data_IF_737080902515
#
_entry.id   IF_737080902515
#
_cell.length_a   1.000
_cell.length_b   1.000
_cell.length_c   1.000
_cell.angle_alpha   90.00
_cell.angle_beta   90.00
_cell.angle_gamma   90.00
#
_symmetry.space_group_name_H-M   'P 1'
#
loop_
_entity.id
_entity.type
_entity.pdbx_description
1 polymer ?
#
# COMPACT_ATOMS: atom_id res chain seq x y z
N UNK A 1 7.45 8.55 5.19
CA UNK A 1 7.38 7.17 4.45
C UNK A 1 7.38 6.15 6.18
N UNK A 2 6.33 5.17 6.26
CA UNK A 2 6.47 4.24 7.09
C UNK A 2 7.16 2.79 6.68
N UNK A 3 8.08 2.62 7.32
CA UNK A 3 8.73 1.43 6.44
C UNK A 3 7.65 0.12 6.91
N UNK A 4 7.85 -0.94 6.07
CA UNK A 4 6.82 -2.13 5.65
C UNK A 4 7.73 -3.12 5.90
N UNK A 5 7.58 -4.14 6.94
CA UNK A 5 8.52 -5.52 7.33
C UNK A 5 7.87 -6.31 6.90
N UNK A 6 8.81 -7.61 6.31
CA UNK A 6 7.78 -8.72 6.22
C UNK A 6 8.19 -9.07 8.17
N UNK A 7 6.90 -10.90 8.28
CA UNK A 7 7.06 -10.93 9.81
C UNK A 7 8.36 -11.69 9.83
N UNK A 8 9.14 -11.63 9.15
CA UNK A 8 10.55 -12.46 9.41
C UNK A 8 11.57 -11.55 9.42
N UNK A 9 11.62 -10.14 9.25
CA UNK A 9 12.49 -9.19 9.14
C UNK A 9 12.10 -8.88 10.07
N UNK A 10 10.98 -8.42 10.97
CA UNK A 10 10.10 -7.85 12.14
C UNK A 10 11.26 -8.84 13.27
N UNK A 11 10.85 -10.05 13.22
CA UNK A 11 11.59 -11.03 13.90
C UNK A 11 12.94 -10.68 13.96
N UNK A 12 13.65 -11.04 12.85
CA UNK A 12 15.43 -10.89 12.90
C UNK A 12 15.46 -9.11 13.44
N UNK A 13 14.88 -8.30 13.02
CA UNK A 13 15.00 -6.64 14.30
C UNK A 13 14.79 -7.04 15.99
N UNK A 14 14.03 -7.68 16.07
CA UNK A 14 13.41 -8.08 17.53
C UNK A 14 14.82 -8.75 17.99
N UNK A 15 15.55 -9.77 17.77
CA UNK A 15 16.04 -10.33 17.75
C UNK A 15 18.02 -9.68 18.21
N UNK A 16 17.57 -8.84 17.45
CA UNK A 16 18.23 -7.98 17.33
C UNK A 16 18.65 -7.19 18.75
N UNK A 17 17.47 -6.48 18.38
CA UNK A 17 17.11 -5.55 20.04
C UNK A 17 18.04 -6.22 21.18
N UNK A 18 17.00 -7.90 21.58
CA UNK A 18 16.84 -8.95 21.95
C UNK A 18 18.92 -8.94 22.80
N UNK A 19 19.98 -8.96 21.52
CA UNK A 19 21.27 -9.11 21.86
C UNK A 19 21.49 -8.06 22.03
N UNK A 20 21.14 -6.88 21.73
CA UNK A 20 22.04 -5.24 22.67
C UNK A 20 21.81 -5.08 23.68
N UNK A 21 20.88 -6.67 24.23
CA UNK A 21 20.22 -6.11 25.60
C UNK A 21 18.81 -5.63 26.14
N UNK A 22 18.37 -5.26 25.44
CA UNK A 22 16.93 -5.09 25.76
C UNK A 22 15.74 -6.47 26.14
N UNK A 23 15.62 -6.46 26.84
CA UNK A 23 14.79 -7.24 27.92
C UNK A 23 13.46 -7.26 26.93
N UNK A 24 12.91 -8.85 26.44
CA UNK A 24 11.25 -9.12 25.96
C UNK A 24 10.57 -8.49 26.85
N UNK A 25 10.24 -8.68 28.05
CA UNK A 25 9.24 -7.89 28.50
C UNK A 25 9.39 -6.31 28.52
N UNK A 26 10.34 -5.68 28.43
CA UNK A 26 10.44 -4.09 28.32
C UNK A 26 9.98 -3.58 26.73
N UNK A 27 9.71 -4.80 25.92
CA UNK A 27 9.93 -4.63 24.22
C UNK A 27 8.49 -4.56 24.31
N UNK A 28 7.85 -5.71 24.68
CA UNK A 28 6.14 -5.82 25.17
C UNK A 28 5.69 -4.96 25.82
N UNK A 29 6.18 -4.30 26.99
CA UNK A 29 5.59 -3.10 27.63
C UNK A 29 5.42 -1.88 26.54
N UNK A 30 6.65 -1.78 26.38
CA UNK A 30 7.23 -0.76 25.36
C UNK A 30 5.59 -0.32 23.75
N UNK A 31 5.31 -1.84 23.42
CA UNK A 31 4.81 -1.97 22.62
C UNK A 31 3.13 -2.20 22.82
N UNK A 32 2.97 -2.30 24.02
CA UNK A 32 1.63 -2.50 24.72
C UNK A 32 0.80 -0.87 24.88
N UNK A 33 1.63 -0.03 25.62
CA UNK A 33 1.70 1.93 26.13
C UNK A 33 1.24 2.24 24.85
N UNK A 34 2.29 2.06 23.19
CA UNK A 34 2.02 2.69 22.62
C UNK A 34 0.92 2.60 21.86
N UNK A 35 0.20 1.02 21.96
CA UNK A 35 -0.38 0.89 21.22
C UNK A 35 -1.84 1.01 22.24
N UNK A 36 -1.95 0.79 23.41
CA UNK A 36 -3.02 1.44 24.06
C UNK A 36 -3.14 3.00 23.89
N UNK A 37 -2.10 3.43 24.23
CA UNK A 37 -2.30 5.20 23.79
C UNK A 37 -2.98 5.58 22.36
N UNK A 38 -2.82 5.02 21.47
CA UNK A 38 -3.13 4.78 20.45
C UNK A 38 -5.09 4.37 20.06
N UNK A 39 -5.15 3.41 20.87
CA UNK A 39 -6.40 2.87 20.87
C UNK A 39 -7.02 3.70 21.90
N UNK A 40 -6.92 4.08 22.84
CA UNK A 40 -7.06 5.08 23.36
C UNK A 40 -7.85 6.33 22.71
N UNK A 41 -6.70 7.13 21.86
CA UNK A 41 -7.20 8.38 21.16
C UNK A 41 -8.49 8.11 20.20
N UNK A 42 -7.81 6.56 19.36
CA UNK A 42 -9.03 5.75 18.85
C UNK A 42 -10.20 6.06 18.91
N UNK A 43 -10.54 5.40 20.22
CA UNK A 43 -11.92 5.30 20.76
C UNK A 43 -12.33 6.42 21.52
N UNK A 44 -11.86 7.83 21.56
CA UNK A 44 -12.30 8.80 22.09
C UNK A 44 -11.72 8.64 23.75
N UNK A 45 -11.12 8.08 23.98
CA UNK A 45 -10.69 8.07 25.51
C UNK A 45 -11.07 6.71 26.19
N UNK A 46 -10.48 5.70 27.23
CA UNK A 46 -10.91 4.50 27.90
C UNK A 46 -11.84 4.53 29.27
N UNK A 47 -11.60 5.92 29.64
CA UNK A 47 -12.56 6.47 31.19
C UNK A 47 -13.92 5.90 31.53
N UNK A 48 -14.71 4.90 31.75
CA UNK A 48 -15.43 4.04 32.48
C UNK A 48 -16.14 3.43 31.14
N UNK A 49 -15.31 2.99 30.20
CA UNK A 49 -15.60 2.18 29.29
C UNK A 49 -15.57 0.97 28.96
N UNK A 50 -16.33 -0.15 28.75
CA UNK A 50 -16.16 -1.64 28.87
C UNK A 50 -15.18 -1.83 27.68
N UNK A 51 -14.05 -2.36 27.86
CA UNK A 51 -13.29 -3.42 27.11
C UNK A 51 -13.36 -4.67 26.91
N UNK A 52 -13.41 -5.61 25.90
CA UNK A 52 -13.59 -6.80 25.75
C UNK A 52 -12.07 -7.11 25.25
N UNK A 53 -11.02 -7.67 25.73
CA UNK A 53 -9.70 -8.37 25.55
C UNK A 53 -10.01 -9.75 24.90
N UNK A 54 -9.76 -10.36 24.25
CA UNK A 54 -9.48 -10.96 23.01
C UNK A 54 -7.79 -11.99 23.35
N UNK A 55 -7.98 -13.20 24.10
CA UNK A 55 -6.33 -13.26 24.49
C UNK A 55 -5.92 -14.38 24.38
N UNK A 56 -5.01 -14.44 23.21
CA UNK A 56 -4.00 -15.59 22.75
C UNK A 56 -3.43 -16.48 23.47
N UNK A 57 -2.47 -17.52 22.93
CA UNK A 57 -1.54 -18.09 23.77
C UNK A 57 -0.09 -17.46 23.41
N UNK A 58 0.28 -17.08 22.54
CA UNK A 58 1.45 -16.08 22.18
C UNK A 58 1.67 -15.18 23.10
N UNK A 59 2.88 -14.27 21.70
CA UNK A 59 3.41 -13.11 22.66
C UNK A 59 2.21 -11.84 22.55
N UNK A 60 1.22 -11.67 21.35
CA UNK A 60 0.57 -11.15 20.53
C UNK A 60 -0.83 -11.18 22.08
N UNK A 61 -1.28 -12.12 22.40
CA UNK A 61 -2.17 -12.76 23.85
C UNK A 61 -1.17 -11.56 25.42
N UNK A 62 0.00 -11.49 25.61
CA UNK A 62 1.03 -10.74 26.20
C UNK A 62 0.54 -8.86 25.82
N UNK A 63 0.56 -8.77 24.89
CA UNK A 63 0.78 -7.23 24.36
C UNK A 63 -0.94 -6.62 24.97
N UNK A 64 -2.03 -7.40 24.86
CA UNK A 64 -3.12 -7.30 24.69
C UNK A 64 -3.40 -7.29 26.53
N UNK A 65 -3.04 -8.51 27.19
CA UNK A 65 -3.11 -8.65 28.50
C UNK A 65 -2.54 -6.98 29.46
N UNK A 66 -0.94 -7.33 28.96
CA UNK A 66 -0.28 -5.63 28.85
C UNK A 66 -1.33 -4.07 28.90
N UNK A 67 -2.26 -4.07 27.59
CA UNK A 67 -3.28 -3.34 27.39
C UNK A 67 -4.32 -3.21 27.86
N UNK A 68 -4.63 -4.10 28.33
CA UNK A 68 -6.10 -4.64 29.88
C UNK A 68 -5.72 -4.02 30.70
N UNK A 69 -4.48 -3.97 31.46
CA UNK A 69 -4.13 -3.11 32.60
C UNK A 69 -4.00 -1.89 32.67
N UNK A 70 -3.37 -1.22 31.16
CA UNK A 70 -3.47 0.07 31.09
C UNK A 70 -4.67 0.59 30.74
N UNK A 71 -5.33 -0.08 30.33
CA UNK A 71 -7.06 0.47 30.46
C UNK A 71 -7.55 0.52 31.77
N UNK A 72 -7.56 -0.30 32.69
CA UNK A 72 -8.06 0.00 34.27
C UNK A 72 -7.17 1.12 34.66
N UNK A 73 -5.72 1.38 34.73
CA UNK A 73 -5.15 2.62 35.09
C UNK A 73 -5.45 4.00 34.58
N UNK A 74 -6.23 3.70 33.25
CA UNK A 74 -6.42 5.00 32.48
C UNK A 74 -8.13 5.07 32.84
N UNK A 75 -8.88 4.23 34.00
CA UNK A 75 -9.87 4.44 34.37
C UNK A 75 -11.62 3.62 33.48
N UNK A 76 -10.68 2.68 32.44
CA UNK A 76 -11.79 1.62 31.47
C UNK A 76 -11.89 0.89 32.72
N UNK A 77 -13.38 -0.15 32.24
CA UNK A 77 -13.76 -1.44 32.89
C UNK A 77 -13.28 -2.52 31.75
N UNK A 78 -11.93 -3.06 31.99
CA UNK A 78 -11.51 -4.32 30.75
C UNK A 78 -12.27 -5.40 31.71
N UNK A 79 -12.41 -6.34 30.64
CA UNK A 79 -12.49 -8.05 30.61
C UNK A 79 -11.73 -8.82 29.86
N UNK A 80 -10.95 -9.51 30.29
CA UNK A 80 -10.38 -10.49 29.64
C UNK A 80 -10.79 -11.88 28.72
N UNK A 81 -10.95 -12.49 28.17
CA UNK A 81 -11.27 -13.70 27.58
C UNK A 81 -10.28 -14.20 26.67
N UNK A 82 -10.09 -15.23 27.69
CA UNK A 82 -8.50 -16.28 27.12
C UNK A 82 -9.21 -17.40 26.07
N UNK A 83 -9.10 -17.07 25.12
CA UNK A 83 -9.61 -18.04 23.56
C UNK A 83 -8.42 -19.01 23.60
N UNK A 84 -7.12 -19.25 24.54
CA UNK A 84 -6.51 -19.84 24.64
C UNK A 84 -5.38 -19.39 25.72
N UNK A 85 -5.23 -20.32 26.94
CA UNK A 85 -4.12 -20.12 27.92
C UNK A 85 -2.28 -19.58 27.38
N UNK A 86 -1.98 -18.63 27.86
CA UNK A 86 -0.80 -18.09 27.39
C UNK A 86 -0.15 -18.81 27.71
N UNK A 87 1.08 -19.00 27.16
CA UNK A 87 2.42 -20.03 27.18
C UNK A 87 3.85 -19.24 26.98
N UNK A 88 3.44 -18.16 26.66
CA UNK A 88 4.98 -17.44 26.58
C UNK A 88 5.48 -16.94 27.80
N UNK A 89 6.69 -16.66 28.36
CA UNK A 89 7.38 -16.49 29.88
C UNK A 89 6.49 -14.58 30.04
N UNK A 90 6.56 -14.14 28.90
CA UNK A 90 5.97 -12.60 29.02
C UNK A 90 4.33 -12.40 29.23
N UNK A 91 4.05 -13.23 28.06
CA UNK A 91 1.99 -13.47 28.24
C UNK A 91 1.83 -13.88 29.76
N UNK A 92 2.62 -14.95 30.43
CA UNK A 92 2.15 -15.59 31.67
C UNK A 92 2.51 -14.39 32.58
N UNK A 93 3.04 -13.39 33.13
CA UNK A 93 3.78 -11.97 33.46
C UNK A 93 2.76 -11.56 33.74
N UNK A 94 2.06 -11.19 32.24
CA UNK A 94 0.89 -9.90 32.04
C UNK A 94 -0.41 -10.54 32.55
N UNK A 95 -0.73 -11.82 32.85
CA UNK A 95 -1.85 -12.34 33.21
C UNK A 95 -1.67 -12.68 34.33
N UNK A 96 -0.40 -12.62 35.30
CA UNK A 96 -0.23 -12.79 36.61
C UNK A 96 -0.67 -11.33 37.41
N UNK A 97 -0.05 -10.15 36.45
CA UNK A 97 -0.63 -8.85 36.93
C UNK A 97 -1.85 -8.40 37.01
N UNK A 98 -2.06 -8.91 35.85
CA UNK A 98 -4.43 -8.58 35.08
C UNK A 98 -4.74 -9.24 36.20
N UNK A 99 -4.62 -10.74 36.74
CA UNK A 99 -4.94 -11.20 37.99
C UNK A 99 -4.77 -10.91 39.84
N UNK A 100 -3.54 -9.98 39.85
CA UNK A 100 -3.27 -9.50 40.88
C UNK A 100 -3.88 -7.79 41.00
N UNK A 101 -4.33 -7.28 40.01
CA UNK A 101 -5.49 -6.16 39.90
C UNK A 101 -6.93 -6.22 39.74
N UNK A 102 -6.88 -7.48 40.08
CA UNK A 102 -8.63 -7.98 39.84
C UNK A 102 -9.35 -8.02 38.45
N UNK A 103 -9.13 -7.95 37.70
CA UNK A 103 -9.61 -7.51 36.46
C UNK A 103 -9.99 -8.71 36.08
N UNK A 104 -11.74 -8.58 35.37
CA UNK A 104 -12.27 -10.07 35.55
C UNK A 104 -11.60 -10.75 33.85
N UNK A 105 -10.78 -12.13 34.48
CA UNK A 105 -10.26 -13.22 33.17
C UNK A 105 -11.31 -14.26 33.40
N UNK A 106 -11.50 -14.83 32.52
CA UNK A 106 -12.27 -16.38 32.24
C UNK A 106 -11.78 -16.66 31.29
N UNK A 107 -11.94 -18.08 31.43
CA UNK A 107 -11.87 -18.67 30.22
C UNK A 107 -12.50 -18.78 29.15
N UNK A 108 -12.70 -18.79 27.71
CA UNK A 108 -13.41 -18.64 26.39
C UNK A 108 -13.99 -20.34 26.69
N UNK A 109 -14.87 -20.43 26.49
CA UNK A 109 -15.48 -21.88 25.99
C UNK A 109 -16.93 -22.01 24.48
N UNK A 110 -16.17 -22.48 23.81
CA UNK A 110 -16.66 -22.18 22.89
C UNK A 110 -18.29 -23.04 22.38
N UNK A 111 -19.27 -22.30 21.40
CA UNK A 111 -20.71 -22.53 21.82
C UNK A 111 -21.36 -21.74 22.85
N UNK A 112 -20.65 -20.89 23.74
CA UNK A 112 -21.02 -19.76 24.84
C UNK A 112 -20.97 -18.12 24.05
N UNK A 113 -22.27 -17.98 24.07
CA UNK A 113 -22.11 -16.13 23.82
C UNK A 113 -21.20 -15.29 24.23
N UNK A 114 -20.55 -14.43 23.79
CA UNK A 114 -18.90 -14.27 24.33
C UNK A 114 -19.64 -12.59 24.56
N UNK A 115 -20.21 -11.78 23.71
CA UNK A 115 -21.04 -10.31 23.60
C UNK A 115 -22.30 -10.49 24.48
N UNK A 116 -22.48 -10.64 25.75
CA UNK A 116 -23.41 -10.31 26.52
C UNK A 116 -23.79 -9.22 26.84
N UNK A 117 -25.15 -8.88 27.43
CA UNK A 117 -25.33 -7.71 27.79
C UNK A 117 -25.10 -7.26 29.38
N UNK A 118 -24.21 -6.22 29.51
CA UNK A 118 -24.19 -4.97 28.65
C UNK A 118 -23.16 -5.35 27.55
N UNK A 119 -23.54 -5.15 26.58
CA UNK A 119 -22.57 -4.79 25.06
C UNK A 119 -20.97 -4.18 25.76
N UNK A 120 -19.86 -4.49 25.53
CA UNK A 120 -18.40 -3.81 25.53
C UNK A 120 -18.68 -2.96 24.71
N UNK A 121 -17.90 -1.36 24.35
CA UNK A 121 -17.72 -0.48 23.62
C UNK A 121 -16.91 -0.70 22.84
N UNK A 122 -15.68 -1.60 23.00
CA UNK A 122 -15.10 -2.05 22.23
C UNK A 122 -14.68 -3.38 22.58
N UNK A 123 -13.80 -4.02 21.20
CA UNK A 123 -13.25 -5.63 21.61
C UNK A 123 -11.52 -5.30 20.98
N UNK A 124 -10.95 -6.09 21.94
CA UNK A 124 -9.21 -5.60 21.30
C UNK A 124 -9.17 -7.57 21.08
N UNK A 125 -8.78 -7.54 20.16
CA UNK A 125 -8.17 -8.83 19.33
C UNK A 125 -6.60 -8.86 19.52
N UNK A 126 -6.53 -9.52 20.55
CA UNK A 126 -4.73 -10.33 20.76
C UNK A 126 -4.85 -11.57 20.43
N UNK A 127 -5.74 -12.54 19.82
CA UNK A 127 -5.48 -13.76 19.62
C UNK A 127 -4.01 -14.29 19.20
N UNK A 128 -4.07 -13.83 17.79
CA UNK A 128 -2.89 -13.78 17.41
C UNK A 128 -2.22 -12.86 16.03
N UNK A 129 -0.97 -12.62 16.15
CA UNK A 129 0.01 -11.65 15.68
C UNK A 129 0.36 -12.19 14.32
N UNK A 130 1.53 -11.66 14.04
CA UNK A 130 2.75 -11.86 13.09
C UNK A 130 2.68 -13.54 12.73
N UNK A 131 2.75 -14.01 13.47
CA UNK A 131 3.20 -15.94 13.46
C UNK A 131 1.65 -16.36 12.87
N UNK A 132 0.90 -16.00 12.59
CA UNK A 132 -0.02 -16.71 12.50
C UNK A 132 -0.34 -17.37 10.88
N UNK A 133 -0.79 -18.55 10.70
CA UNK A 133 -1.39 -19.08 8.70
C UNK A 133 -1.88 -19.85 8.80
N UNK A 134 -2.28 -20.11 7.65
CA UNK A 134 -3.92 -20.97 7.67
C UNK A 134 -5.13 -20.50 7.75
N UNK A 135 -5.37 -21.22 8.21
CA UNK A 135 -7.31 -21.18 8.81
C UNK A 135 -7.70 -21.08 10.22
N UNK A 136 -8.32 -20.49 10.73
CA UNK A 136 -8.27 -20.55 12.30
C UNK A 136 -9.21 -21.84 12.33
N UNK A 137 -8.99 -22.30 13.64
CA UNK A 137 -9.77 -23.40 14.50
C UNK A 137 -10.92 -23.04 13.62
N UNK A 138 -12.28 -23.78 13.38
CA UNK A 138 -13.49 -24.03 13.44
C UNK A 138 -14.45 -23.38 14.78
N UNK A 139 -13.75 -23.95 16.30
CA UNK A 139 -14.77 -22.65 17.11
C UNK A 139 -14.53 -21.03 16.88
N UNK A 140 -12.93 -20.91 16.85
CA UNK A 140 -12.36 -19.42 16.81
C UNK A 140 -13.22 -18.74 15.67
N UNK A 141 -13.34 -19.57 14.51
CA UNK A 141 -13.90 -18.73 12.95
C UNK A 141 -15.19 -18.71 13.34
N UNK A 142 -15.95 -19.48 14.47
CA UNK A 142 -17.31 -19.37 14.60
C UNK A 142 -17.81 -17.55 16.15
N UNK A 143 -16.10 -17.84 16.65
CA UNK A 143 -16.45 -16.90 17.27
C UNK A 143 -15.79 -15.47 16.57
N UNK A 144 -15.19 -15.54 15.74
CA UNK A 144 -15.07 -13.93 15.44
C UNK A 144 -16.12 -13.82 13.83
N UNK A 145 -16.65 -14.76 13.78
CA UNK A 145 -18.64 -14.54 13.07
C UNK A 145 -18.94 -13.87 14.33
N UNK A 146 -19.21 -14.29 15.29
CA UNK A 146 -20.02 -13.69 16.49
C UNK A 146 -19.27 -11.96 16.96
N UNK A 147 -17.99 -12.05 16.83
CA UNK A 147 -17.56 -11.03 16.75
C UNK A 147 -18.35 -9.42 15.79
N UNK A 148 -17.73 -10.26 14.80
CA UNK A 148 -18.38 -8.96 13.23
C UNK A 148 -19.34 -8.82 13.40
N UNK A 149 -20.37 -9.75 13.46
CA UNK A 149 -22.05 -9.51 13.51
C UNK A 149 -22.11 -8.56 14.42
N UNK A 150 -21.71 -8.93 15.65
CA UNK A 150 -22.53 -7.47 16.87
C UNK A 150 -21.80 -5.89 16.35
N UNK A 151 -21.28 -6.27 15.63
CA UNK A 151 -21.27 -4.02 15.08
C UNK A 151 -20.33 -3.57 16.30
N UNK A 152 -19.95 -4.15 17.24
CA UNK A 152 -18.86 -3.56 18.19
C UNK A 152 -18.04 -3.31 17.53
N UNK A 153 -16.94 -1.83 17.66
CA UNK A 153 -15.80 -2.24 16.99
C UNK A 153 -14.44 -3.13 17.59
N UNK A 154 -14.15 -3.22 16.58
CA UNK A 154 -12.48 -4.36 16.61
C UNK A 154 -11.59 -3.46 16.54
N UNK A 155 -10.49 -3.38 17.28
CA UNK A 155 -9.13 -3.57 17.49
C UNK A 155 -7.84 -4.07 17.37
N UNK A 156 -7.23 -4.50 16.14
CA UNK A 156 -6.33 -5.97 16.16
C UNK A 156 -5.21 -5.52 16.68
N UNK A 157 -4.52 -5.89 17.33
CA UNK A 157 -3.22 -5.85 17.96
C UNK A 157 -2.42 -6.72 16.85
N UNK A 158 -1.65 -6.15 16.76
CA UNK A 158 -0.36 -5.97 15.37
C UNK A 158 -0.92 -7.14 13.84
N UNK A 159 -1.61 -7.76 14.06
CA UNK A 159 -2.66 -7.78 12.92
C UNK A 159 -3.87 -8.30 12.98
N UNK A 160 -5.24 -8.76 12.21
CA UNK A 160 -6.82 -9.41 12.50
C UNK A 160 -6.14 -10.48 12.26
N UNK A 161 -6.65 -11.35 13.74
CA UNK A 161 -6.21 -13.08 13.95
C UNK A 161 -7.17 -13.08 12.64
N UNK A 162 -6.27 -14.32 12.17
CA UNK A 162 -6.88 -15.19 10.93
C UNK A 162 -6.74 -14.52 9.46
N UNK A 163 -6.09 -13.62 9.90
CA UNK A 163 -5.06 -12.68 8.37
C UNK A 163 -3.52 -13.27 8.77
N UNK A 164 -3.15 -13.79 7.19
CA UNK A 164 -1.89 -14.03 7.45
C UNK A 164 -0.99 -12.76 6.65
N UNK A 165 0.06 -12.60 7.69
CA UNK A 165 0.80 -11.19 8.19
C UNK A 165 1.76 -11.13 6.89
N UNK A 166 2.34 -12.36 6.25
CA UNK A 166 3.19 -12.17 4.76
C UNK A 166 2.40 -11.77 3.72
N UNK A 167 1.53 -12.69 3.68
CA UNK A 167 1.09 -12.44 2.19
C UNK A 167 -0.27 -11.94 2.29
N UNK A 168 -1.34 -11.55 3.19
CA UNK A 168 -2.80 -10.99 3.36
C UNK A 168 -3.40 -11.71 3.25
N UNK A 169 -3.29 -13.34 2.59
CA UNK A 169 -4.35 -14.35 2.74
C UNK A 169 -5.28 -14.58 3.88
N UNK A 170 -6.16 -14.60 3.71
CA UNK A 170 -7.37 -15.39 4.98
C UNK A 170 -7.86 -16.04 4.15
N UNK A 171 -7.40 -17.71 4.46
CA UNK A 171 -8.30 -19.03 4.30
C UNK A 171 -9.09 -19.58 5.07
N UNK A 172 -10.60 -18.59 5.45
CA UNK A 172 -11.55 -18.70 6.06
C UNK A 172 -12.05 -17.33 6.58
N UNK A 173 -12.16 -17.50 7.72
CA UNK A 173 -12.82 -16.33 8.42
C UNK A 173 -11.62 -15.68 8.94
N UNK A 174 -11.81 -14.69 9.95
CA UNK A 174 -11.10 -13.42 10.28
C UNK A 174 -11.62 -12.71 11.06
N UNK A 175 -11.12 -12.33 12.18
CA UNK A 175 -11.52 -11.32 13.12
C UNK A 175 -11.41 -9.63 12.37
N UNK A 176 -12.44 -8.82 11.70
CA UNK A 176 -12.92 -7.74 11.33
C UNK A 176 -12.40 -6.72 11.90
N UNK A 177 -11.73 -6.01 11.50
CA UNK A 177 -11.31 -5.18 12.64
C UNK A 177 -11.80 -3.64 11.97
N UNK A 178 -11.62 -2.71 12.65
CA UNK A 178 -12.17 -1.32 12.62
C UNK A 178 -10.63 -0.70 12.57
N UNK A 179 -9.63 -0.85 12.96
CA UNK A 179 -8.35 -0.40 13.23
C UNK A 179 -7.62 -1.73 13.45
N UNK A 180 -6.74 -1.62 12.80
CA UNK A 180 -5.16 -2.46 13.01
C UNK A 180 -4.00 -1.68 13.31
N UNK A 181 -3.78 -2.33 15.05
CA UNK A 181 -1.97 -1.30 15.36
C UNK A 181 -1.01 -2.31 15.54
N UNK A 182 -0.53 -2.00 14.29
CA UNK A 182 0.62 -2.96 13.81
C UNK A 182 1.99 -2.28 15.16
N UNK A 183 2.85 -3.52 15.47
CA UNK A 183 3.58 -3.27 16.59
C UNK A 183 4.82 -3.02 15.88
N UNK A 184 5.98 -1.98 16.08
CA UNK A 184 6.68 -1.63 15.23
C UNK A 184 6.88 -1.15 13.70
N UNK A 185 6.57 -1.56 13.08
CA UNK A 185 6.65 -1.83 11.35
C UNK A 185 4.97 -2.33 10.42
N UNK A 186 4.83 -1.89 10.26
CA UNK A 186 3.80 -2.40 8.67
C UNK A 186 4.03 -3.70 8.58
N UNK A 187 3.17 -4.43 8.51
CA UNK A 187 3.58 -6.24 7.76
C UNK A 187 3.20 -5.66 6.23
N UNK A 188 4.13 -7.10 5.59
CA UNK A 188 3.66 -6.62 4.31
C UNK A 188 2.15 -7.01 3.69
N UNK A 189 1.79 -8.11 4.65
CA UNK A 189 0.69 -8.65 3.94
C UNK A 189 -0.54 -8.23 4.55
N UNK A 190 -0.63 -7.43 5.35
CA UNK A 190 -1.77 -6.40 5.97
C UNK A 190 -1.95 -5.06 4.88
N UNK A 191 -0.31 -4.75 4.19
CA UNK A 191 -0.35 -3.70 3.21
C UNK A 191 -1.29 -4.12 2.03
N UNK A 192 -1.08 -5.49 1.76
CA UNK A 192 -1.09 -5.79 -0.15
C UNK A 192 -2.26 -6.94 0.03
N UNK A 193 -2.93 -6.96 1.27
CA UNK A 193 -3.90 -7.72 1.36
C UNK A 193 -5.27 -7.62 0.23
N UNK A 194 -6.36 -8.52 -0.34
CA UNK A 194 -7.28 -8.24 -1.04
C UNK A 194 -7.93 -8.39 -0.10
N UNK A 195 -8.20 -8.51 0.99
CA UNK A 195 -9.54 -8.01 2.05
C UNK A 195 -9.33 -6.74 3.02
N UNK A 196 -9.30 -5.79 2.36
CA UNK A 196 -8.59 -4.72 3.44
C UNK A 196 -9.69 -4.06 4.28
N UNK A 197 -10.76 -4.43 3.92
CA UNK A 197 -12.28 -4.71 5.31
C UNK A 197 -12.14 -5.21 6.25
N UNK A 198 -11.22 -6.38 6.11
CA UNK A 198 -11.13 -6.84 7.29
C UNK A 198 -9.36 -6.66 8.41
N UNK A 199 -8.81 -5.68 7.80
CA UNK A 199 -8.02 -5.24 8.62
C UNK A 199 -8.22 -4.13 8.77
N UNK A 200 -9.17 -3.21 8.61
CA UNK A 200 -9.37 -1.60 9.04
C UNK A 200 -8.59 -0.79 8.34
N UNK A 201 -8.68 0.17 9.15
CA UNK A 201 -7.74 1.30 9.60
C UNK A 201 -6.18 1.04 9.49
N UNK A 202 -5.17 1.03 8.91
CA UNK A 202 -3.57 0.94 9.56
C UNK A 202 -2.80 1.80 9.91
N UNK A 203 -2.32 1.44 11.41
CA UNK A 203 -1.61 2.18 12.06
C UNK A 203 -0.52 1.34 12.56
N UNK A 204 0.61 1.95 12.85
CA UNK A 204 2.15 1.32 13.36
C UNK A 204 2.23 2.11 14.53
N UNK A 205 2.86 1.96 15.65
CA UNK A 205 3.60 2.58 16.79
C UNK A 205 4.52 1.96 16.64
N UNK A 206 5.54 2.99 17.20
CA UNK A 206 7.07 2.84 17.52
C UNK A 206 7.14 1.71 19.16
N UNK A 207 7.81 1.10 19.01
CA UNK A 207 7.55 -0.28 20.50
C UNK A 207 9.03 0.05 21.05
N UNK A 208 9.96 1.00 20.70
CA UNK A 208 11.25 1.36 21.36
C UNK A 208 12.73 0.63 20.64
N UNK A 209 12.74 -0.07 19.69
CA UNK A 209 13.48 -0.95 18.94
C UNK A 209 14.88 0.08 18.66
N UNK A 210 16.27 -0.30 19.50
CA UNK A 210 17.30 0.81 18.87
C UNK A 210 17.34 0.79 17.75
N UNK A 211 17.89 2.01 17.47
CA UNK A 211 18.26 2.03 15.73
C UNK A 211 19.60 1.02 15.65
N UNK A 212 20.80 0.98 16.45
CA UNK A 212 21.44 0.01 15.92
C UNK A 212 20.85 -1.63 16.03
N UNK A 213 19.90 -2.09 16.09
CA UNK A 213 19.11 -3.45 15.71
C UNK A 213 18.85 -3.40 14.10
N UNK A 214 18.21 -2.48 13.58
CA UNK A 214 18.27 -2.16 12.11
C UNK A 214 18.85 -2.63 11.60
N UNK A 215 20.74 -2.50 11.77
CA UNK A 215 21.65 -3.54 10.78
C UNK A 215 21.55 -4.98 10.79
N UNK A 216 20.39 -5.42 11.05
CA UNK A 216 20.00 -6.95 11.43
C UNK A 216 19.53 -7.11 9.96
N UNK A 217 18.86 -5.85 9.24
CA UNK A 217 18.17 -6.12 8.01
C UNK A 217 18.94 -5.75 6.74
N UNK A 218 20.27 -5.74 6.73
CA UNK A 218 21.24 -5.25 5.99
C UNK A 218 21.05 -3.97 5.03
N UNK A 219 21.69 -4.01 4.28
CA UNK A 219 21.72 -2.84 3.21
C UNK A 219 20.55 -2.82 1.94
N UNK A 220 19.19 -3.83 2.06
CA UNK A 220 19.04 -3.68 1.20
C UNK A 220 18.04 -2.62 1.28
N UNK A 221 17.19 -2.41 -0.06
CA UNK A 221 15.78 -1.37 0.29
C UNK A 221 14.89 -1.69 0.71
N UNK A 222 14.40 -1.15 1.79
CA UNK A 222 13.33 -1.65 2.56
C UNK A 222 12.30 -1.29 1.97
N UNK A 223 10.93 -1.75 2.12
CA UNK A 223 9.73 -1.59 1.27
C UNK A 223 8.94 -0.17 2.44
N UNK A 224 8.42 0.45 1.61
CA UNK A 224 8.07 1.89 2.36
C UNK A 224 6.76 2.56 2.13
N UNK A 225 5.53 2.39 3.14
CA UNK A 225 4.25 3.10 2.88
C UNK A 225 4.83 4.42 2.13
N UNK A 226 4.10 5.71 1.42
CA UNK A 226 4.25 6.45 1.10
C UNK A 226 3.12 7.51 2.05
N UNK A 227 3.62 8.57 2.37
CA UNK A 227 2.97 9.95 3.32
C UNK A 227 2.31 10.97 2.17
N UNK A 228 1.68 11.69 2.48
CA UNK A 228 1.21 13.06 2.06
C UNK A 228 2.53 13.90 2.26
N UNK A 229 3.19 14.25 3.45
CA UNK A 229 4.34 14.56 3.58
C UNK A 229 5.52 14.21 3.13
N UNK A 230 5.57 13.20 2.06
CA UNK A 230 6.63 12.84 1.94
C UNK A 230 7.09 13.66 0.40
N UNK A 231 5.96 13.57 -0.02
CA UNK A 231 5.48 14.21 -1.15
C UNK A 231 6.17 16.16 -1.44
N UNK A 232 5.60 16.82 -0.69
CA UNK A 232 6.11 18.26 -0.08
C UNK A 232 7.98 18.37 0.03
N UNK A 233 8.42 17.34 0.58
CA UNK A 233 10.03 17.30 0.55
C UNK A 233 10.47 17.11 -0.78
N UNK A 234 9.89 16.13 -1.41
CA UNK A 234 10.32 15.55 -2.89
C UNK A 234 9.83 16.81 -4.39
N UNK A 235 9.14 17.05 -4.35
CA UNK A 235 8.17 18.38 -5.36
C UNK A 235 9.67 19.34 -5.09
N UNK A 236 9.85 19.48 -6.62
CA UNK A 236 10.83 20.80 -6.86
C UNK A 236 10.11 22.26 -6.68
N UNK A 237 10.49 23.15 -5.60
CA UNK A 237 10.28 24.22 -5.60
C UNK A 237 10.76 25.06 -6.87
N UNK A 238 9.82 26.19 -7.97
CA UNK A 238 9.98 26.45 -8.69
C UNK A 238 10.47 28.34 -8.33
N UNK A 239 11.54 28.91 -9.06
CA UNK A 239 11.93 29.89 -8.81
C UNK A 239 11.19 30.87 -8.55
N UNK A 240 10.93 32.55 -8.54
CA UNK A 240 10.12 32.93 -8.34
C UNK A 240 10.18 33.95 -9.90
N UNK A 241 11.23 33.51 -10.31
CA UNK A 241 11.56 34.24 -11.91
C UNK A 241 11.86 33.09 -13.19
N UNK A 242 11.11 31.93 -12.69
CA UNK A 242 10.95 31.15 -13.52
C UNK A 242 10.16 31.44 -14.63
N UNK A 243 10.54 30.74 -15.72
CA UNK A 243 9.33 30.76 -16.91
C UNK A 243 9.30 29.51 -17.36
N UNK A 244 8.28 29.51 -18.37
CA UNK A 244 7.83 28.09 -18.91
C UNK A 244 8.90 27.22 -19.77
N UNK A 245 9.60 27.87 -20.22
CA UNK A 245 11.19 26.74 -20.47
C UNK A 245 11.94 25.93 -19.55
N UNK A 246 11.61 26.81 -18.34
CA UNK A 246 12.52 26.55 -16.93
C UNK A 246 11.71 25.01 -16.62
N UNK A 247 10.58 24.65 -16.77
CA UNK A 247 10.06 23.35 -16.02
C UNK A 247 9.53 22.31 -17.33
N UNK A 248 10.90 22.15 -17.84
CA UNK A 248 10.94 21.43 -19.34
C UNK A 248 9.46 21.51 -20.20
N UNK A 249 9.73 20.29 -21.09
CA UNK A 249 9.18 19.96 -22.34
C UNK A 249 9.00 18.66 -22.35
N UNK A 250 7.50 18.49 -22.83
CA UNK A 250 6.97 16.53 -22.83
C UNK A 250 6.37 17.03 -23.93
N UNK A 251 6.70 15.81 -25.02
CA UNK A 251 6.35 15.22 -25.96
C UNK A 251 5.31 14.26 -25.38
N UNK A 252 4.10 14.05 -25.77
CA UNK A 252 3.05 13.09 -25.99
C UNK A 252 2.64 12.51 -27.13
N UNK A 253 2.96 11.27 -27.31
CA UNK A 253 2.42 10.26 -28.45
C UNK A 253 1.54 9.45 -27.81
N UNK A 254 -0.03 10.01 -28.47
CA UNK A 254 -1.22 9.74 -27.67
C UNK A 254 -2.57 9.93 -28.70
N UNK A 255 -3.16 9.18 -28.75
CA UNK A 255 -4.34 9.37 -29.64
C UNK A 255 -4.73 9.05 -30.77
N UNK A 256 -5.34 7.86 -31.21
CA UNK A 256 -5.54 7.41 -32.28
C UNK A 256 -6.82 7.45 -33.43
N UNK A 257 -7.43 7.91 -34.69
CA UNK A 257 -8.26 7.73 -35.36
C UNK A 257 -9.39 6.31 -34.98
N UNK A 258 -10.26 6.54 -34.85
CA UNK A 258 -11.30 5.62 -34.84
C UNK A 258 -11.96 5.15 -33.37
N UNK A 259 -11.24 5.06 -32.64
CA UNK A 259 -11.87 5.37 -30.81
C UNK A 259 -11.84 6.80 -30.56
N UNK A 260 -13.15 7.20 -30.71
CA UNK A 260 -14.15 8.38 -30.32
C UNK A 260 -13.93 9.24 -29.10
N UNK A 261 -12.83 8.42 -28.00
CA UNK A 261 -12.52 8.87 -26.39
C UNK A 261 -11.00 9.09 -26.61
N UNK A 262 -10.23 8.97 -27.09
CA UNK A 262 -9.01 8.84 -27.11
C UNK A 262 -8.62 10.09 -27.21
N UNK A 263 -8.80 11.08 -28.22
CA UNK A 263 -8.59 12.59 -28.28
C UNK A 263 -8.62 13.36 -26.70
N UNK A 264 -10.01 13.12 -26.37
CA UNK A 264 -9.87 13.71 -25.13
C UNK A 264 -9.11 12.99 -23.66
N UNK A 265 -8.85 11.86 -24.32
CA UNK A 265 -7.90 10.81 -22.78
C UNK A 265 -6.33 11.59 -22.94
N UNK A 266 -5.95 11.60 -24.37
CA UNK A 266 -5.04 12.43 -24.50
C UNK A 266 -4.73 14.33 -24.42
N UNK A 267 -6.02 14.44 -24.27
CA UNK A 267 -6.25 15.95 -23.36
C UNK A 267 -6.08 16.06 -22.50
N UNK A 268 -7.27 14.97 -21.37
CA UNK A 268 -6.31 14.81 -19.98
C UNK A 268 -5.42 14.93 -19.70
N UNK A 269 -4.81 13.82 -20.27
CA UNK A 269 -3.64 13.39 -20.13
C UNK A 269 -2.52 14.77 -20.10
N UNK A 270 -2.31 15.64 -21.30
CA UNK A 270 -1.10 17.02 -21.77
C UNK A 270 -1.63 18.08 -20.59
N UNK A 271 -3.57 18.01 -20.27
CA UNK A 271 -3.64 19.22 -19.12
C UNK A 271 -2.83 18.77 -17.46
N UNK A 272 -3.37 17.35 -17.33
CA UNK A 272 -2.66 17.18 -16.27
C UNK A 272 -1.03 17.35 -16.07
N UNK A 273 -0.25 17.15 -17.29
CA UNK A 273 0.72 17.32 -17.21
C UNK A 273 1.07 18.94 -16.68
N UNK A 274 0.43 19.80 -17.68
CA UNK A 274 0.79 20.99 -17.60
C UNK A 274 0.23 21.49 -16.15
N UNK A 275 -0.56 20.94 -15.39
CA UNK A 275 -1.71 21.14 -13.94
C UNK A 275 0.00 20.42 -12.95
N UNK A 276 0.32 19.95 -13.32
CA UNK A 276 1.07 19.12 -12.97
C UNK A 276 2.91 19.97 -12.18
N UNK A 277 3.18 20.61 -13.49
CA UNK A 277 3.51 21.15 -13.46
C UNK A 277 5.12 21.57 -14.69
N UNK A 278 4.80 20.73 -15.76
CA UNK A 278 5.49 20.88 -16.89
C UNK A 278 5.79 22.10 -17.75
N UNK A 279 6.56 23.03 -18.01
CA UNK A 279 6.14 23.99 -18.61
C UNK A 279 5.60 24.35 -19.85
N UNK A 280 5.70 23.35 -20.84
CA UNK A 280 5.21 23.29 -22.37
C UNK A 280 4.99 21.59 -22.97
N UNK A 281 3.49 21.72 -23.48
CA UNK A 281 3.35 20.14 -23.48
C UNK A 281 2.94 20.04 -25.02
N UNK A 282 3.79 18.78 -25.69
CA UNK A 282 3.36 19.05 -27.36
C UNK A 282 2.92 17.74 -27.36
N UNK A 283 1.87 17.53 -27.93
CA UNK A 283 0.84 16.10 -28.27
C UNK A 283 0.93 15.78 -30.09
N UNK A 284 1.61 14.93 -30.25
CA UNK A 284 2.22 14.26 -31.55
C UNK A 284 0.72 13.39 -31.85
N UNK A 285 -0.18 13.81 -32.81
CA UNK A 285 -1.10 12.72 -32.96
C UNK A 285 -2.17 12.64 -34.69
N UNK A 286 -2.78 12.23 -35.03
CA UNK A 286 -2.85 11.97 -36.37
C UNK A 286 -3.74 13.81 -36.57
N UNK A 287 -3.30 14.11 -38.15
CA UNK A 287 -3.99 15.56 -38.28
C UNK A 287 -5.05 15.62 -37.74
N UNK A 288 -5.87 15.20 -38.04
CA UNK A 288 -7.79 14.76 -38.04
C UNK A 288 -7.90 15.11 -36.38
N UNK A 289 -7.29 14.87 -35.43
CA UNK A 289 -7.87 14.97 -34.11
C UNK A 289 -6.95 16.56 -33.39
N UNK A 290 -6.28 16.80 -34.30
CA UNK A 290 -5.54 18.50 -33.79
C UNK A 290 -6.90 19.71 -33.44
N UNK A 291 -7.80 19.39 -34.48
CA UNK A 291 -8.94 20.46 -33.72
C UNK A 291 -9.51 20.36 -32.38
N UNK A 292 -9.98 19.02 -32.18
CA UNK A 292 -10.55 18.01 -31.32
C UNK A 292 -9.58 18.70 -29.58
N UNK A 293 -8.76 18.33 -29.60
CA UNK A 293 -7.08 18.45 -28.84
C UNK A 293 -6.86 19.77 -28.59
N UNK A 294 -7.03 20.79 -29.88
CA UNK A 294 -6.91 22.07 -29.58
C UNK A 294 -7.98 22.72 -28.36
N UNK A 295 -9.03 21.98 -28.61
CA UNK A 295 -10.53 22.58 -28.63
C UNK A 295 -10.72 22.00 -26.88
N UNK A 296 -10.06 21.04 -26.56
CA UNK A 296 -10.24 20.58 -25.08
C UNK A 296 -8.82 20.75 -24.45
N UNK A 297 -7.93 21.12 -24.90
CA UNK A 297 -6.74 21.15 -24.33
C UNK A 297 -5.72 22.56 -24.97
N UNK A 298 -6.48 23.11 -24.66
CA UNK A 298 -5.85 24.92 -25.93
C UNK A 298 -4.42 25.19 -25.20
N UNK A 299 -3.98 25.07 -24.14
CA UNK A 299 -2.76 25.12 -23.70
C UNK A 299 -1.60 24.22 -23.87
N UNK A 300 -1.34 23.06 -24.62
CA UNK A 300 -0.99 21.79 -25.24
C UNK A 300 -0.96 22.31 -27.22
N UNK A 301 0.09 22.32 -27.36
CA UNK A 301 0.38 22.32 -28.65
C UNK A 301 0.13 21.30 -28.70
N UNK A 302 -0.14 21.06 -30.64
CA UNK A 302 -0.18 19.65 -31.07
C UNK A 302 0.38 19.64 -32.23
N UNK A 303 1.08 18.74 -33.18
CA UNK A 303 2.10 18.54 -34.12
C UNK A 303 1.19 16.78 -34.69
N UNK A 304 1.54 17.13 -36.23
CA UNK A 304 0.68 15.68 -36.98
C UNK A 304 2.04 14.67 -36.66
N UNK A 305 1.50 13.66 -36.43
CA UNK A 305 2.49 12.63 -35.79
C UNK A 305 3.39 12.21 -37.45
N UNK A 306 3.24 12.42 -38.69
CA UNK A 306 4.08 12.37 -39.57
C UNK A 306 5.27 13.13 -39.46
N UNK A 307 4.87 14.49 -39.35
CA UNK A 307 5.79 15.71 -39.07
C UNK A 307 6.96 15.51 -37.61
N UNK A 308 6.33 14.88 -36.25
CA UNK A 308 6.58 15.18 -35.67
C UNK A 308 7.93 13.85 -35.51
N UNK A 309 8.03 12.68 -36.21
CA UNK A 309 8.69 11.62 -36.66
C UNK A 309 9.73 11.89 -37.72
N UNK A 310 8.87 13.13 -38.95
CA UNK A 310 10.28 13.07 -40.01
C UNK A 310 11.08 14.65 -39.66
N UNK A 311 10.42 15.32 -38.55
CA UNK A 311 11.26 16.81 -37.99
C UNK A 311 10.79 16.05 -36.31
N UNK A 312 11.51 15.92 -35.33
CA UNK A 312 10.59 15.57 -34.10
C UNK A 312 11.40 17.42 -33.29
N UNK A 313 10.08 17.63 -32.15
CA UNK A 313 9.95 18.62 -31.54
C UNK A 313 11.48 18.61 -30.66
N UNK A 314 11.77 19.91 -30.07
CA UNK A 314 12.80 19.14 -28.97
C UNK A 314 11.82 18.61 -27.71
N UNK A 315 12.16 17.93 -26.76
CA UNK A 315 11.85 17.55 -25.45
C UNK A 315 12.70 17.16 -24.84
N UNK A 316 12.22 17.24 -23.40
CA UNK A 316 13.17 16.84 -22.82
C UNK A 316 12.86 15.47 -22.12
N UNK A 317 11.31 15.34 -22.19
CA UNK A 317 10.37 14.08 -21.27
C UNK A 317 9.74 13.16 -22.94
N UNK A 318 9.46 12.26 -22.74
CA UNK A 318 8.75 11.38 -23.65
C UNK A 318 7.53 10.92 -22.76
N UNK A 319 5.72 11.04 -23.12
CA UNK A 319 4.83 10.33 -22.64
C UNK A 319 4.47 9.55 -23.67
N UNK A 320 3.82 8.34 -23.45
CA UNK A 320 3.76 7.28 -24.57
C UNK A 320 2.47 6.03 -24.28
N UNK A 321 1.56 6.43 -25.20
CA UNK A 321 0.35 5.17 -24.57
C UNK A 321 -1.24 5.24 -24.97
N UNK A 322 -1.57 6.34 -24.37
CA UNK A 322 -3.05 6.52 -24.08
C UNK A 322 -3.70 6.79 -25.63
N UNK A 323 -4.46 5.83 -25.75
CA UNK A 323 -5.29 5.64 -27.04
C UNK A 323 -4.74 5.45 -28.34
N UNK A 324 -3.57 5.04 -28.62
CA UNK A 324 -2.66 4.83 -29.63
C UNK A 324 -2.95 3.58 -30.51
N UNK A 325 -3.81 2.58 -30.16
CA UNK A 325 -3.88 1.32 -30.54
C UNK A 325 -2.82 1.06 -30.97
N UNK A 326 -2.75 -0.78 -31.36
CA UNK A 326 -1.58 -1.36 -31.95
C UNK A 326 -1.00 -2.06 -32.74
N UNK A 327 -1.54 -1.04 -33.60
CA UNK A 327 -0.57 -1.45 -35.20
C UNK A 327 0.54 -1.33 -35.12
N UNK A 328 1.73 -1.88 -35.91
CA UNK A 328 2.97 -1.63 -36.33
C UNK A 328 3.56 -0.57 -36.51
N UNK A 329 2.48 0.19 -37.44
CA UNK A 329 2.97 1.91 -37.91
C UNK A 329 3.39 2.68 -36.19
N UNK A 330 2.14 2.38 -35.24
CA UNK A 330 2.35 2.63 -34.18
C UNK A 330 3.65 2.59 -33.38
N UNK A 331 4.05 1.65 -33.48
CA UNK A 331 5.46 1.01 -32.86
C UNK A 331 6.38 1.38 -33.85
N UNK A 332 6.43 1.64 -34.89
CA UNK A 332 7.46 2.25 -35.89
C UNK A 332 7.61 3.39 -35.50
N UNK A 333 6.31 4.85 -35.40
CA UNK A 333 6.36 5.47 -34.64
C UNK A 333 7.12 5.90 -33.56
N UNK A 334 6.74 5.36 -32.50
CA UNK A 334 7.61 5.20 -31.13
C UNK A 334 8.95 4.92 -31.11
N UNK A 335 9.75 3.72 -32.05
CA UNK A 335 11.09 3.99 -31.94
C UNK A 335 11.94 5.15 -32.47
N UNK A 336 11.09 5.78 -33.52
CA UNK A 336 11.41 6.81 -34.35
C UNK A 336 11.70 7.85 -33.25
N UNK A 337 10.48 8.34 -32.36
CA UNK A 337 10.65 9.19 -31.31
C UNK A 337 10.91 8.96 -30.40
N UNK A 338 11.40 8.01 -29.41
CA UNK A 338 11.72 6.91 -28.75
C UNK A 338 13.28 7.35 -28.24
N UNK A 339 14.05 7.95 -27.38
CA UNK A 339 15.03 8.27 -26.81
C UNK A 339 15.64 7.90 -25.42
N UNK A 340 16.34 6.30 -25.43
CA UNK A 340 16.49 5.97 -24.55
C UNK A 340 17.11 6.83 -23.06
N UNK A 341 18.19 7.77 -24.02
CA UNK A 341 19.06 8.51 -22.79
C UNK A 341 17.84 9.89 -22.07
N UNK A 342 16.37 10.11 -22.79
CA UNK A 342 15.56 10.83 -21.87
C UNK A 342 14.69 10.00 -21.62
N UNK A 343 14.00 10.93 -20.02
CA UNK A 343 12.84 10.04 -19.06
C UNK A 343 11.71 9.95 -20.29
N UNK A 344 11.25 8.75 -19.92
CA UNK A 344 9.80 8.26 -20.95
C UNK A 344 8.99 7.89 -19.78
N UNK A 345 7.68 8.17 -20.23
CA UNK A 345 6.33 7.15 -19.51
C UNK A 345 5.70 6.19 -20.38
N UNK A 346 5.88 4.94 -20.27
CA UNK A 346 5.19 3.99 -20.99
C UNK A 346 3.83 3.60 -20.32
N UNK A 347 2.40 3.43 -20.70
CA UNK A 347 1.44 3.52 -20.17
C UNK A 347 0.45 2.77 -21.38
N UNK A 348 -0.80 1.98 -20.95
CA UNK A 348 -1.88 1.80 -21.72
C UNK A 348 -1.37 0.71 -23.22
N UNK A 349 -1.68 1.49 -24.53
CA UNK A 349 -1.91 0.32 -25.91
C UNK A 349 0.12 0.71 -26.05
N UNK A 350 0.94 1.89 -25.73
CA UNK A 350 2.67 1.47 -25.39
C UNK A 350 3.09 0.03 -24.85
N UNK A 351 2.37 -0.19 -23.98
CA UNK A 351 2.50 -1.56 -22.39
C UNK A 351 1.88 -3.29 -23.46
N UNK A 352 1.02 -2.87 -24.58
CA UNK A 352 0.54 -3.81 -25.04
C UNK A 352 1.56 -3.95 -26.59
N UNK A 353 2.26 -2.89 -27.02
CA UNK A 353 2.92 -3.29 -28.13
C UNK A 353 4.05 -3.64 -27.40
N UNK A 354 4.37 -3.37 -26.17
CA UNK A 354 5.77 -3.79 -25.60
C UNK A 354 5.68 -5.22 -25.24
N UNK A 355 4.75 -5.59 -25.19
CA UNK A 355 4.37 -7.05 -24.97
C UNK A 355 4.81 -7.73 -25.85
N UNK A 356 4.31 -7.36 -27.03
CA UNK A 356 4.34 -8.03 -28.62
C UNK A 356 5.54 -8.03 -29.00
N UNK A 357 6.80 -6.71 -28.41
CA UNK A 357 7.66 -6.74 -28.99
C UNK A 357 8.40 -6.24 -27.62
N UNK A 358 9.00 -7.11 -26.89
CA UNK A 358 9.76 -6.96 -26.05
C UNK A 358 11.08 -6.11 -26.58
N UNK A 359 11.34 -5.24 -25.73
CA UNK A 359 13.21 -4.34 -25.60
C UNK A 359 12.84 -3.89 -24.24
N UNK A 360 14.59 -3.86 -23.59
CA UNK A 360 14.91 -2.92 -22.85
C UNK A 360 14.45 -1.31 -22.97
N UNK A 361 13.51 -0.83 -21.75
CA UNK A 361 13.44 0.27 -21.85
C UNK A 361 14.55 1.61 -21.32
N UNK A 362 15.60 0.90 -20.53
CA UNK A 362 16.59 1.38 -19.45
C UNK A 362 15.85 2.18 -18.31
N UNK A 363 17.11 2.44 -17.60
CA UNK A 363 16.92 3.18 -16.10
C UNK A 363 16.02 4.64 -16.49
N UNK A 364 16.29 5.35 -17.08
CA UNK A 364 15.59 6.54 -17.34
C UNK A 364 13.88 6.26 -18.05
N UNK A 365 13.10 5.29 -17.95
CA UNK A 365 11.84 5.26 -18.48
C UNK A 365 11.28 4.32 -16.94
N UNK A 366 9.96 5.03 -17.22
CA UNK A 366 8.77 4.48 -16.28
C UNK A 366 7.91 3.36 -16.84
N UNK A 367 7.25 2.55 -16.44
CA UNK A 367 5.88 2.40 -16.83
C UNK A 367 4.82 2.00 -15.53
N UNK A 368 3.57 2.27 -16.19
CA UNK A 368 2.40 2.65 -15.57
C UNK A 368 1.33 1.36 -15.94
N UNK A 369 1.58 0.28 -15.67
CA UNK A 369 0.88 -1.10 -16.03
C UNK A 369 -0.06 -1.39 -14.92
N UNK A 370 -1.66 -1.34 -15.24
CA UNK A 370 -2.48 -2.32 -14.31
C UNK A 370 -2.71 -3.88 -14.33
N UNK A 371 -2.99 -4.53 -13.60
CA UNK A 371 -2.52 -6.00 -13.99
C UNK A 371 -2.88 -7.03 -15.06
N UNK A 372 -4.22 -6.46 -15.67
CA UNK A 372 -3.85 -7.18 -16.83
C UNK A 372 -2.99 -6.47 -17.62
N UNK A 373 -2.01 -5.89 -18.03
CA UNK A 373 -1.06 -5.32 -18.29
C UNK A 373 0.31 -5.81 -17.80
N UNK A 374 0.31 -6.00 -16.78
CA UNK A 374 1.28 -6.67 -16.40
C UNK A 374 1.27 -8.08 -16.39
N UNK A 375 0.06 -8.59 -16.77
CA UNK A 375 0.02 -10.12 -17.17
C UNK A 375 0.34 -10.36 -18.69
N UNK A 376 0.25 -9.25 -19.25
CA UNK A 376 0.88 -9.42 -20.99
C UNK A 376 2.07 -9.32 -20.89
N UNK A 377 2.57 -8.42 -20.49
CA UNK A 377 3.98 -7.95 -20.24
C UNK A 377 4.37 -9.35 -19.44
N UNK A 378 4.47 -10.05 -18.75
CA UNK A 378 4.70 -10.68 -18.39
C UNK A 378 4.38 -12.27 -18.81
N UNK A 379 3.70 -12.56 -19.62
CA UNK A 379 3.23 -13.92 -20.11
C UNK A 379 2.25 -14.72 -18.65
N UNK A 380 1.83 -14.00 -17.70
CA UNK A 380 1.35 -14.64 -16.48
C UNK A 380 -0.03 -14.55 -16.84
N UNK A 381 -1.03 -14.87 -15.87
CA UNK A 381 -2.49 -14.54 -15.70
C UNK A 381 -2.59 -13.25 -14.68
N UNK A 382 -3.48 -12.72 -14.49
CA UNK A 382 -3.97 -11.60 -14.09
C UNK A 382 -3.94 -11.76 -12.65
N UNK A 383 -4.36 -13.46 -12.10
CA UNK A 383 -4.25 -13.40 -10.80
C UNK A 383 -3.18 -13.95 -10.39
N UNK A 384 -2.09 -14.29 -10.90
CA UNK A 384 -1.01 -14.84 -10.72
C UNK A 384 -0.35 -13.05 -10.23
N UNK A 385 -0.41 -11.90 -11.31
CA UNK A 385 -0.33 -10.65 -10.71
C UNK A 385 -0.78 -9.63 -9.68
N UNK A 386 -2.25 -10.39 -9.26
CA UNK A 386 -2.52 -9.84 -8.27
C UNK A 386 -2.55 -10.52 -7.07
N UNK A 387 -2.32 -11.68 -6.71
CA UNK A 387 -1.73 -12.55 -5.45
C UNK A 387 -0.35 -12.17 -5.20
N UNK A 388 0.34 -11.84 -6.26
CA UNK A 388 1.86 -11.33 -5.81
C UNK A 388 2.40 -9.98 -6.85
N UNK A 389 1.60 -8.87 -6.06
CA UNK A 389 1.99 -7.89 -6.95
C UNK A 389 3.43 -7.62 -6.94
N UNK A 390 3.67 -7.39 -5.46
CA UNK A 390 5.32 -7.12 -4.96
C UNK A 390 6.28 -7.79 -6.45
N UNK A 391 6.30 -8.90 -6.20
CA UNK A 391 7.41 -9.70 -7.46
C UNK A 391 6.92 -9.67 -8.63
N UNK A 392 5.53 -9.40 -9.01
CA UNK A 392 5.22 -8.67 -10.69
C UNK A 392 5.84 -7.83 -11.07
N UNK A 393 5.61 -6.82 -10.13
CA UNK A 393 6.59 -5.36 -9.96
C UNK A 393 8.05 -5.58 -10.12
N UNK A 394 8.66 -6.28 -9.53
CA UNK A 394 10.29 -7.11 -9.38
C UNK A 394 10.59 -7.80 -10.91
N UNK A 395 9.42 -8.47 -11.17
CA UNK A 395 10.07 -8.98 -12.56
C UNK A 395 9.98 -8.13 -13.85
N UNK A 396 8.81 -7.11 -13.63
CA UNK A 396 8.83 -5.80 -14.94
C UNK A 396 9.70 -5.45 -14.80
N UNK A 397 10.06 -4.27 -13.72
CA UNK A 397 11.33 -3.41 -13.33
C UNK A 397 12.78 -4.18 -14.00
N UNK A 398 12.67 -5.82 -13.29
CA UNK A 398 14.43 -6.62 -14.24
C UNK A 398 13.82 -6.82 -15.64
N UNK A 399 12.91 -7.43 -16.01
CA UNK A 399 12.55 -7.38 -17.55
C UNK A 399 12.47 -6.46 -18.66
N UNK A 400 12.32 -5.19 -17.84
CA UNK A 400 12.74 -4.26 -19.01
C UNK A 400 13.76 -2.85 -18.38
N UNK A 401 14.05 -3.42 -17.76
CA UNK A 401 15.44 -2.75 -16.95
C UNK A 401 14.92 -1.11 -16.56
N UNK A 402 13.51 -0.96 -16.03
CA UNK A 402 12.45 0.34 -15.92
C UNK A 402 11.98 0.17 -13.99
N UNK A 403 11.72 1.76 -14.39
CA UNK A 403 10.75 1.88 -12.97
C UNK A 403 9.01 1.28 -13.45
N UNK A 404 8.77 1.06 -12.19
CA UNK A 404 7.73 0.53 -12.42
C UNK A 404 6.39 0.99 -11.22
N UNK A 405 5.34 1.47 -11.68
CA UNK A 405 4.32 1.51 -10.94
C UNK A 405 2.92 0.77 -11.32
N UNK A 406 2.94 -0.68 -10.45
CA UNK A 406 1.67 -1.38 -11.25
C UNK A 406 0.77 -0.60 -10.40
N UNK A 407 -0.19 -0.76 -10.92
CA UNK A 407 -1.79 0.21 -10.52
C UNK A 407 -2.13 -1.16 -9.98
N UNK A 408 -2.92 -0.69 -8.86
CA UNK A 408 -4.14 -1.16 -7.94
C UNK A 408 -4.91 -0.74 -7.36
N UNK A 409 -5.79 -1.25 -5.79
CA UNK A 409 -5.77 -0.89 -4.99
C UNK A 409 -4.70 -0.51 -3.99
N UNK A 410 -3.97 -0.92 -4.15
CA UNK A 410 -2.37 -1.00 -3.27
C UNK A 410 -1.48 -0.50 -4.49
N UNK A 411 -0.48 0.61 -4.76
CA UNK A 411 -0.02 0.63 -6.07
C UNK A 411 1.47 0.94 -5.96
N UNK A 412 2.33 -0.56 -5.83
CA UNK A 412 3.45 -0.65 -5.93
C UNK A 412 4.30 -0.01 -6.61
N UNK A 413 5.66 0.61 -6.44
CA UNK A 413 6.32 1.61 -6.93
C UNK A 413 7.65 1.22 -6.74
N UNK A 414 8.61 0.77 -7.65
CA UNK A 414 10.06 0.30 -7.89
C UNK A 414 10.85 0.86 -9.00
N UNK A 415 11.98 1.47 -8.48
CA UNK A 415 12.78 1.75 -9.33
C UNK A 415 13.50 2.77 -9.03
N UNK A 416 15.24 3.33 -9.24
CA UNK A 416 15.57 4.06 -9.10
C UNK A 416 15.80 4.83 -7.71
N UNK A 417 15.97 3.09 -6.77
CA UNK A 417 16.43 3.25 -5.57
C UNK A 417 15.42 3.79 -4.70
N UNK A 418 14.14 3.38 -5.07
CA UNK A 418 12.63 3.31 -4.55
C UNK A 418 12.10 2.28 -4.17
N UNK A 419 11.63 1.91 -3.20
CA UNK A 419 10.66 0.64 -3.16
C UNK A 419 8.95 1.23 -2.03
N UNK A 420 8.36 0.95 -2.76
CA UNK A 420 7.33 1.90 -2.16
C UNK A 420 5.62 1.46 -2.22
N UNK A 421 4.91 1.25 -1.35
CA UNK A 421 3.65 0.91 -1.32
C UNK A 421 2.76 2.31 -1.52
N UNK A 422 1.62 2.61 -2.48
CA UNK A 422 0.60 3.86 -2.29
C UNK A 422 0.02 2.91 -1.51
N UNK A 423 -0.58 3.45 -0.31
CA UNK A 423 -1.61 3.07 0.33
C UNK A 423 -3.11 3.86 0.29
N UNK A 424 -2.61 4.85 0.10
CA UNK A 424 -3.72 5.88 -0.19
C UNK A 424 -4.48 5.63 -1.66
N UNK A 425 -5.82 5.34 -1.73
CA UNK A 425 -6.33 4.81 -2.55
C UNK A 425 -8.02 5.64 -2.21
N UNK A 426 -8.76 5.71 -3.48
CA UNK A 426 -10.11 6.02 -3.75
C UNK A 426 -10.59 4.97 -4.52
N UNK A 427 -11.70 4.33 -4.87
CA UNK A 427 -12.45 3.98 -5.68
C UNK A 427 -13.30 5.21 -6.43
N UNK A 428 -12.78 6.43 -6.56
CA UNK A 428 -13.29 7.32 -7.33
C UNK A 428 -12.54 7.03 -8.44
N UNK A 429 -11.29 6.65 -7.95
CA UNK A 429 -10.06 6.62 -9.25
C UNK A 429 -10.01 5.55 -10.21
N UNK A 430 -11.48 4.74 -9.76
CA UNK A 430 -11.65 3.53 -10.79
C UNK A 430 -12.65 3.98 -12.18
N UNK A 431 -12.19 4.74 -12.95
CA UNK A 431 -13.03 5.31 -13.59
C UNK A 431 -11.77 5.53 -14.83
N UNK A 432 -12.53 5.41 -16.08
CA UNK A 432 -12.09 5.91 -17.57
C UNK A 432 -11.46 7.13 -17.56
N UNK A 433 -10.49 7.19 -17.97
CA UNK A 433 -8.88 8.51 -18.30
C UNK A 433 -7.74 8.75 -16.88
N UNK A 434 -8.67 7.93 -15.66
CA UNK A 434 -7.99 8.28 -14.56
C UNK A 434 -6.19 7.68 -15.13
N UNK A 435 -5.84 6.66 -15.98
CA UNK A 435 -4.77 6.05 -15.93
C UNK A 435 -4.06 7.16 -17.07
N UNK A 436 -4.88 8.01 -17.74
CA UNK A 436 -4.22 8.51 -18.77
C UNK A 436 -3.81 10.20 -18.17
N UNK A 437 -4.83 10.44 -17.31
CA UNK A 437 -4.44 11.45 -16.10
C UNK A 437 -2.88 11.28 -15.23
N UNK A 438 -2.69 10.19 -14.58
CA UNK A 438 -1.50 9.95 -13.99
C UNK A 438 -0.54 9.46 -15.17
N UNK A 439 -0.61 9.17 -16.25
CA UNK A 439 1.03 9.39 -17.43
C UNK A 439 0.95 10.64 -17.35
N UNK A 440 0.01 11.56 -17.51
CA UNK A 440 0.68 13.19 -17.64
C UNK A 440 0.90 13.95 -16.39
N UNK A 441 0.45 13.13 -14.92
CA UNK A 441 1.35 13.51 -13.93
C UNK A 441 2.50 13.38 -13.75
N UNK A 442 2.43 12.39 -14.14
CA UNK A 442 4.33 11.26 -14.13
C UNK A 442 5.01 12.02 -15.01
N UNK A 443 4.78 12.37 -16.20
CA UNK A 443 5.24 13.34 -17.41
C UNK A 443 6.31 14.45 -17.10
#
# INVERSE_FOLDING_TARGET
MRTILTPGQMRALERRAFELGVPPLLLMENAARAAHALFAELLGGVAGKKVLYLIGSGNNGGDGLAMARLCLLDGGEPAVLLVSKPRTPDAQANLGYVNALGIPARAWAPGKPVLSEPRPDAVVDAVYGTGFHGALPDAEAMLAREVSASGVPVFAVDAPSGMDSLTGAVAGEAFGAAHTIALGCLKTGLCLTDRPELRGALHAVDIGVPTAAWDALGKETLLTALEPADLSERLPRRPAHAHKGDSGRVLMYMGSLGLAGAAGMAAQAALACLRAGAGLVTVACEEELIPILQALAPNAMCVPIGQAVSRPPRYDVFAIGCGLGQSEAVWNNIQALWRPELPSVWDADALNLLAKTPVALGARALMTPHPGEAARLLGKSVTDVTVSPLRAAEELARKYDCAVVLKGAVSVILGGGVSALNLEGSPALAKGGSGDALTGVIA
#
